data_IF_788484712356
#
_entry.id   IF_788484712356
#
_cell.length_a   1.000
_cell.length_b   1.000
_cell.length_c   1.000
_cell.angle_alpha   90.00
_cell.angle_beta   90.00
_cell.angle_gamma   90.00
#
_symmetry.space_group_name_H-M   'P 1'
#
loop_
_entity.id
_entity.type
_entity.pdbx_description
1 polymer ?
#
# COMPACT_ATOMS: atom_id res chain seq x y z
N UNK A 1 -10.95 -8.25 -19.74
CA UNK A 1 -10.60 -7.51 -18.75
C UNK A 1 -9.02 -8.00 -17.86
N UNK A 2 -8.53 -9.28 -18.58
CA UNK A 2 -7.35 -9.94 -17.67
C UNK A 2 -6.12 -8.87 -17.29
N UNK A 3 -6.31 -8.28 -15.97
CA UNK A 3 -5.17 -7.51 -15.37
C UNK A 3 -4.86 -9.05 -15.01
N UNK A 4 -3.50 -8.96 -15.35
CA UNK A 4 -2.74 -9.58 -14.64
C UNK A 4 -2.63 -9.54 -12.76
N UNK A 5 -2.56 -10.52 -12.45
CA UNK A 5 -2.82 -10.00 -10.98
C UNK A 5 -1.35 -9.65 -10.54
N UNK A 6 -1.42 -8.68 -9.74
CA UNK A 6 -0.45 -8.42 -9.42
C UNK A 6 0.53 -9.23 -8.98
N UNK A 7 1.96 -9.45 -8.89
CA UNK A 7 3.00 -10.49 -8.23
C UNK A 7 2.63 -10.78 -6.90
N UNK A 8 2.60 -11.98 -6.77
CA UNK A 8 2.46 -12.47 -4.85
C UNK A 8 3.32 -11.30 -3.91
N UNK A 9 4.08 -11.46 -4.74
CA UNK A 9 5.39 -10.47 -3.94
C UNK A 9 5.14 -9.16 -3.40
N UNK A 10 4.32 -7.89 -4.47
CA UNK A 10 4.28 -6.88 -4.79
C UNK A 10 3.08 -6.66 -4.08
N UNK A 11 2.04 -7.67 -4.07
CA UNK A 11 0.67 -7.45 -3.59
C UNK A 11 0.72 -7.69 -1.67
N UNK A 12 1.63 -8.67 -1.54
CA UNK A 12 2.65 -8.67 0.38
C UNK A 12 3.19 -7.35 0.39
N UNK A 13 4.50 -6.73 -0.17
CA UNK A 13 4.81 -5.36 -0.38
C UNK A 13 3.48 -4.50 0.10
N UNK A 14 2.81 -4.34 -0.87
CA UNK A 14 1.25 -3.20 -0.68
C UNK A 14 0.62 -3.53 0.51
N UNK A 15 0.39 -4.92 0.65
CA UNK A 15 -0.39 -5.26 2.01
C UNK A 15 0.39 -4.67 3.42
N UNK A 16 1.77 -5.11 3.54
CA UNK A 16 2.48 -4.87 4.43
C UNK A 16 2.63 -3.20 4.68
N UNK A 17 2.67 -2.41 3.72
CA UNK A 17 2.60 -0.56 3.98
C UNK A 17 1.35 -0.56 4.58
N UNK A 18 0.02 -0.73 3.85
CA UNK A 18 -1.01 -0.47 3.92
C UNK A 18 -1.74 -0.90 5.59
N UNK A 19 -0.79 -1.81 5.87
CA UNK A 19 -1.30 -2.30 7.43
C UNK A 19 -0.55 -1.50 8.44
N UNK A 20 0.66 -0.51 8.13
CA UNK A 20 1.78 0.26 8.92
C UNK A 20 0.53 1.59 8.62
N UNK A 21 -0.06 1.59 7.54
CA UNK A 21 -0.64 2.97 7.58
C UNK A 21 -2.18 3.18 8.54
N UNK A 22 -2.51 1.71 8.52
CA UNK A 22 -3.65 1.22 9.51
C UNK A 22 -3.31 1.82 11.38
N UNK A 23 -2.08 0.83 11.23
CA UNK A 23 -1.67 1.39 12.48
C UNK A 23 -0.84 2.92 13.04
N UNK A 24 -0.99 3.49 11.72
CA UNK A 24 -0.66 4.90 11.63
C UNK A 24 -1.89 5.77 12.46
N UNK A 25 -2.89 5.29 11.66
CA UNK A 25 -4.17 5.77 11.67
C UNK A 25 -4.94 5.40 13.27
N UNK A 26 -4.50 4.74 13.38
CA UNK A 26 -4.76 3.69 14.99
C UNK A 26 -3.79 4.97 16.10
N UNK A 27 -3.25 5.85 15.37
CA UNK A 27 -3.12 6.67 16.69
C UNK A 27 -1.22 5.86 17.31
N UNK A 28 -0.88 4.84 16.85
CA UNK A 28 -0.09 3.65 17.47
C UNK A 28 1.22 4.53 16.98
N UNK A 29 1.71 5.53 16.10
CA UNK A 29 2.37 6.14 15.53
C UNK A 29 2.03 7.39 15.88
N UNK A 30 1.85 7.74 17.00
CA UNK A 30 1.06 9.24 17.27
C UNK A 30 2.03 10.23 17.82
N UNK A 31 3.98 10.01 17.73
CA UNK A 31 4.76 10.83 18.05
C UNK A 31 5.10 10.85 16.39
N UNK A 32 4.60 10.79 15.60
CA UNK A 32 5.21 11.13 13.98
C UNK A 32 4.13 12.25 13.64
N UNK A 33 3.55 13.01 13.16
CA UNK A 33 2.71 14.13 12.89
C UNK A 33 2.61 13.88 11.14
N UNK A 34 2.78 12.46 10.82
CA UNK A 34 2.89 12.27 9.56
C UNK A 34 1.23 11.48 9.44
N UNK A 35 0.60 12.57 8.12
CA UNK A 35 -0.93 12.19 8.03
C UNK A 35 -0.71 10.69 7.81
N UNK A 36 -1.70 9.38 8.80
CA UNK A 36 -1.79 8.20 7.92
C UNK A 36 -2.65 8.40 6.49
N UNK A 37 -3.45 9.39 6.39
CA UNK A 37 -3.79 9.11 4.80
C UNK A 37 -2.52 9.12 3.91
N UNK A 38 -1.35 9.68 4.19
CA UNK A 38 -0.18 9.81 2.89
C UNK A 38 0.21 8.00 2.74
N UNK A 39 0.28 7.51 3.78
CA UNK A 39 1.04 6.03 4.23
C UNK A 39 0.34 5.20 3.46
N UNK A 40 -1.32 5.20 4.07
CA UNK A 40 -2.20 4.49 3.32
C UNK A 40 -2.34 4.89 1.39
N UNK A 41 -2.42 6.23 1.56
CA UNK A 41 -2.02 6.67 -0.08
C UNK A 41 -0.77 5.85 -1.19
N UNK A 42 0.68 5.98 -0.28
CA UNK A 42 1.55 5.60 -0.93
C UNK A 42 1.26 3.80 -1.08
N UNK A 43 0.55 3.01 -0.40
CA UNK A 43 0.63 2.15 0.12
C UNK A 43 -0.45 1.23 -1.33
N UNK A 44 -1.98 2.59 -1.94
CA UNK A 44 -1.89 1.90 -2.84
C UNK A 44 -1.69 2.33 -4.29
N UNK A 45 -1.01 3.18 -4.39
CA UNK A 45 0.13 3.62 -5.41
C UNK A 45 0.96 2.66 -5.39
N UNK A 46 1.77 1.92 -4.78
CA UNK A 46 2.54 0.81 -4.72
C UNK A 46 1.75 -0.15 -5.40
N UNK A 47 0.18 -0.72 -4.99
CA UNK A 47 -0.56 -1.66 -5.52
C UNK A 47 -0.94 -1.54 -7.03
N UNK A 48 -0.90 -0.44 -7.20
CA UNK A 48 -1.56 0.04 -8.52
C UNK A 48 -0.42 -0.46 -9.20
N UNK A 49 0.66 0.36 -9.01
CA UNK A 49 1.72 -0.03 -9.97
C UNK A 49 2.29 -0.72 -10.38
N UNK A 50 2.24 -2.25 -9.50
CA UNK A 50 1.96 -4.04 -9.41
C UNK A 50 1.42 -4.26 -10.27
N UNK A 51 -0.52 -3.49 -10.30
CA UNK A 51 -1.28 -4.20 -11.30
C UNK A 51 -0.87 -4.03 -12.56
N UNK A 52 -0.34 -2.40 -12.90
CA UNK A 52 -0.08 -2.44 -14.18
C UNK A 52 1.16 -2.80 -14.97
N UNK A 53 2.39 -2.40 -13.81
CA UNK A 53 3.55 -3.10 -14.82
C UNK A 53 3.65 -4.90 -15.09
N UNK A 54 2.37 -5.98 -14.11
CA UNK A 54 2.45 -7.29 -14.40
C UNK A 54 1.09 -7.24 -15.55
N UNK A 55 0.18 -5.96 -16.32
CA UNK A 55 -0.82 -6.22 -16.44
C UNK A 55 -0.27 -5.05 -18.98
N UNK A 56 1.23 -5.02 -18.53
CA UNK A 56 1.94 -4.25 -19.83
C UNK A 56 2.25 -5.63 -20.26
#
# INVERSE_FOLDING_TARGET
MNLSAPTQLIFIISLVIAIIGLLAALGVFAFIPLAAVWIVLIAYIVLAGGCLVRGA
#
